data_IF_792337240834
#
_entry.id   IF_792337240834
#
_cell.length_a   1.000
_cell.length_b   1.000
_cell.length_c   1.000
_cell.angle_alpha   90.00
_cell.angle_beta   90.00
_cell.angle_gamma   90.00
#
_symmetry.space_group_name_H-M   'P 1'
#
loop_
_entity.id
_entity.type
_entity.pdbx_description
1 polymer ?
#
# COMPACT_ATOMS: atom_id res chain seq x y z
N UNK A 1 55.25 33.78 17.46
CA UNK A 1 54.29 34.23 18.70
C UNK A 1 52.80 33.49 17.69
N UNK A 2 52.33 32.49 18.14
CA UNK A 2 51.10 31.78 18.32
C UNK A 2 49.88 32.65 18.12
N UNK A 3 49.22 32.81 17.14
CA UNK A 3 48.01 33.30 17.91
C UNK A 3 46.96 32.29 18.27
N UNK A 4 46.46 32.88 19.30
CA UNK A 4 45.21 31.93 20.01
C UNK A 4 43.99 32.01 19.32
N UNK A 5 43.53 30.97 19.15
CA UNK A 5 42.21 30.63 18.27
C UNK A 5 41.40 30.55 19.61
N UNK A 6 40.58 31.98 19.93
CA UNK A 6 39.44 31.71 20.54
C UNK A 6 38.16 31.00 20.14
N UNK A 7 38.20 29.78 20.95
CA UNK A 7 36.87 28.87 21.16
C UNK A 7 35.66 29.91 21.49
N UNK A 8 34.95 30.17 20.85
CA UNK A 8 33.78 30.77 21.38
C UNK A 8 33.18 29.86 22.64
N UNK A 9 32.69 30.88 23.64
CA UNK A 9 32.16 29.77 25.02
C UNK A 9 30.74 29.31 24.36
N UNK A 10 30.47 30.21 24.01
CA UNK A 10 28.71 29.92 23.48
C UNK A 10 28.76 28.55 22.97
N UNK A 11 29.76 28.50 21.92
CA UNK A 11 29.95 26.87 20.94
C UNK A 11 29.99 25.73 22.13
N UNK A 12 30.86 25.81 22.92
CA UNK A 12 30.95 25.00 23.69
C UNK A 12 30.27 24.90 24.39
N UNK A 13 29.31 25.53 24.98
CA UNK A 13 27.72 25.77 26.22
C UNK A 13 26.81 25.03 25.20
N UNK A 14 26.59 25.69 24.08
CA UNK A 14 25.69 24.76 23.67
C UNK A 14 25.95 23.54 23.23
N UNK A 15 27.49 22.87 22.63
CA UNK A 15 27.15 21.57 22.48
C UNK A 15 27.35 20.56 23.72
N UNK A 16 27.79 21.54 24.77
CA UNK A 16 27.66 20.59 26.49
C UNK A 16 26.30 20.31 26.58
N UNK A 17 25.13 21.07 26.06
CA UNK A 17 24.25 21.38 26.57
C UNK A 17 23.14 20.28 25.45
N UNK A 18 23.73 20.25 23.75
CA UNK A 18 23.33 19.45 23.58
C UNK A 18 23.94 17.60 23.41
N UNK A 19 24.79 17.46 24.25
CA UNK A 19 25.33 16.31 24.90
C UNK A 19 24.45 16.11 26.01
N UNK A 20 23.93 16.83 26.91
CA UNK A 20 23.48 16.83 28.01
C UNK A 20 21.97 16.38 27.53
N UNK A 21 21.32 16.91 27.10
CA UNK A 21 20.04 16.91 26.68
C UNK A 21 19.92 15.52 25.71
N UNK A 22 20.99 14.75 24.92
CA UNK A 22 21.44 13.94 24.23
C UNK A 22 21.38 12.59 25.08
N UNK A 23 22.20 12.70 26.19
CA UNK A 23 22.27 12.08 27.72
C UNK A 23 21.04 11.82 28.66
N UNK A 24 20.54 13.04 28.54
CA UNK A 24 19.08 12.91 28.98
C UNK A 24 18.01 12.00 28.31
N UNK A 25 17.96 11.49 26.44
CA UNK A 25 17.52 10.28 26.07
C UNK A 25 18.28 9.29 26.04
N UNK A 26 17.90 8.72 27.35
CA UNK A 26 17.78 7.37 27.71
C UNK A 26 16.65 6.70 27.59
N UNK A 27 16.60 6.31 26.89
CA UNK A 27 14.84 5.30 27.20
C UNK A 27 15.46 3.96 27.95
N UNK A 28 14.67 4.54 29.30
CA UNK A 28 14.54 3.99 30.87
C UNK A 28 13.58 2.83 30.48
N UNK A 29 12.96 3.17 29.12
CA UNK A 29 12.11 1.56 29.09
C UNK A 29 12.37 1.43 27.28
N UNK A 30 13.44 0.81 27.15
CA UNK A 30 13.35 0.14 25.33
C UNK A 30 12.51 -0.73 25.27
N UNK A 31 11.63 -1.46 25.75
CA UNK A 31 10.42 -2.40 25.83
C UNK A 31 9.39 -0.84 25.66
N UNK A 32 8.60 -0.24 26.50
CA UNK A 32 7.83 0.80 26.51
C UNK A 32 8.06 1.89 24.91
N UNK A 33 9.34 2.42 24.66
CA UNK A 33 9.36 2.58 22.90
C UNK A 33 8.70 1.56 22.33
N UNK A 34 8.78 0.54 22.05
CA UNK A 34 8.86 -0.61 21.17
C UNK A 34 7.40 -1.02 21.64
N UNK A 35 6.88 -0.92 22.16
CA UNK A 35 5.18 -0.86 22.44
C UNK A 35 4.39 -0.07 22.38
N UNK A 36 4.86 1.32 22.59
CA UNK A 36 4.32 2.93 21.73
C UNK A 36 4.56 2.74 20.62
N UNK A 37 5.75 2.07 19.80
CA UNK A 37 6.08 2.22 18.04
C UNK A 37 5.16 0.86 17.27
N UNK A 38 4.88 -0.23 18.47
CA UNK A 38 4.21 -1.15 17.82
C UNK A 38 2.50 -0.56 18.34
N UNK A 39 1.85 -0.17 19.04
CA UNK A 39 0.83 0.80 19.10
C UNK A 39 0.53 1.70 18.06
N UNK A 40 1.71 2.89 17.58
CA UNK A 40 1.81 3.37 16.72
C UNK A 40 1.56 2.71 15.33
N UNK A 41 2.04 1.48 15.39
CA UNK A 41 2.58 0.64 14.04
C UNK A 41 1.33 0.31 14.04
N UNK A 42 0.45 -0.37 14.96
CA UNK A 42 -0.94 -0.89 14.68
C UNK A 42 -1.74 0.16 14.23
N UNK A 43 -1.81 1.10 15.01
CA UNK A 43 -2.83 2.56 14.73
C UNK A 43 -2.19 2.84 13.18
N UNK A 44 -1.09 2.94 12.61
CA UNK A 44 -1.18 3.36 11.51
C UNK A 44 -1.42 1.77 10.11
N UNK A 45 -1.13 0.81 10.55
CA UNK A 45 -1.74 -0.35 9.84
C UNK A 45 -3.35 0.23 9.84
N UNK A 46 -4.34 -0.02 10.92
CA UNK A 46 -5.67 0.28 10.93
C UNK A 46 -6.20 1.22 10.44
N UNK A 47 -5.37 2.89 10.24
CA UNK A 47 -5.32 3.57 9.34
C UNK A 47 -5.03 3.43 8.09
N UNK A 48 -4.40 2.47 7.74
CA UNK A 48 -4.20 2.01 6.16
C UNK A 48 -5.46 1.26 5.59
N UNK A 49 -6.02 0.21 7.05
CA UNK A 49 -7.34 -0.58 6.87
C UNK A 49 -8.38 0.73 6.36
N UNK A 50 -8.02 1.33 7.83
CA UNK A 50 -9.18 2.88 6.89
C UNK A 50 -9.17 3.11 6.49
N UNK A 51 -8.62 3.19 5.37
CA UNK A 51 -8.04 3.70 4.01
C UNK A 51 -8.72 3.58 2.56
N UNK A 52 -9.75 2.76 3.05
CA UNK A 52 -11.01 2.96 1.91
C UNK A 52 -12.13 3.74 2.13
N UNK A 53 -11.83 4.83 2.20
CA UNK A 53 -12.80 6.08 2.11
C UNK A 53 -13.86 5.79 3.21
N UNK A 54 -13.92 5.76 4.37
CA UNK A 54 -14.49 5.90 5.29
C UNK A 54 -13.91 6.34 7.11
N UNK A 55 -13.78 7.09 6.39
CA UNK A 55 -13.94 8.49 7.49
C UNK A 55 -12.82 9.77 6.89
N UNK A 56 -13.87 11.14 7.06
CA UNK A 56 -12.91 12.78 7.57
C UNK A 56 -12.49 12.55 8.68
N UNK A 57 -11.27 12.62 8.68
CA UNK A 57 -9.73 13.34 10.18
C UNK A 57 -8.86 13.42 9.49
N UNK A 58 -8.65 14.92 8.86
CA UNK A 58 -7.59 15.34 8.16
C UNK A 58 -6.32 15.23 9.48
N UNK A 59 -5.51 14.15 9.08
CA UNK A 59 -4.04 15.27 9.85
C UNK A 59 -2.95 15.32 8.74
N UNK A 60 -2.03 15.83 8.24
CA UNK A 60 -1.16 16.02 7.13
C UNK A 60 0.34 15.84 7.91
N UNK A 61 0.79 14.73 7.32
CA UNK A 61 2.12 14.14 8.15
C UNK A 61 3.26 14.21 6.57
N UNK A 62 3.66 15.44 6.90
CA UNK A 62 4.62 16.17 5.88
C UNK A 62 5.85 14.92 6.32
N UNK A 63 6.39 13.76 5.18
CA UNK A 63 7.11 13.30 4.87
C UNK A 63 8.50 13.87 4.67
N UNK A 64 9.08 14.32 5.73
CA UNK A 64 10.79 14.63 4.93
C UNK A 64 11.71 13.52 4.79
N UNK A 65 12.42 13.10 3.92
CA UNK A 65 13.38 12.23 3.55
C UNK A 65 13.93 11.51 4.84
N UNK A 66 14.46 10.33 4.30
CA UNK A 66 15.00 9.61 5.63
C UNK A 66 16.64 10.10 6.06
N UNK A 67 16.75 10.04 6.80
CA UNK A 67 17.66 10.68 8.02
C UNK A 67 18.58 8.86 7.90
N UNK A 68 19.60 8.92 7.28
CA UNK A 68 20.57 7.28 7.65
C UNK A 68 21.02 7.91 9.22
N UNK A 69 20.95 5.92 9.87
CA UNK A 69 21.48 6.15 10.80
C UNK A 69 23.03 5.00 10.32
N UNK A 70 23.98 5.82 10.48
CA UNK A 70 25.45 4.85 10.01
C UNK A 70 25.87 4.18 11.20
N UNK A 71 26.15 2.92 10.90
CA UNK A 71 26.96 2.41 12.21
C UNK A 71 28.47 2.59 12.48
N UNK A 72 29.00 3.33 12.82
CA UNK A 72 30.09 3.68 13.35
C UNK A 72 31.03 2.35 13.59
N UNK A 73 32.23 2.75 13.13
CA UNK A 73 33.34 1.80 13.78
C UNK A 73 33.81 1.16 14.41
N UNK A 74 33.72 0.06 14.99
CA UNK A 74 34.56 -0.08 16.38
C UNK A 74 35.73 -1.38 16.60
N UNK A 75 36.63 -1.23 16.05
CA UNK A 75 37.61 -2.20 15.68
C UNK A 75 38.07 -2.96 17.31
N UNK A 76 38.03 -3.88 17.37
CA UNK A 76 38.55 -4.91 18.29
C UNK A 76 39.44 -6.05 17.88
N UNK A 77 40.80 -6.09 18.23
CA UNK A 77 41.43 -7.60 17.47
C UNK A 77 41.17 -8.50 18.29
N UNK A 78 40.75 -9.70 18.19
CA UNK A 78 40.55 -11.22 19.02
C UNK A 78 40.82 -12.28 18.15
N UNK A 79 42.08 -12.64 18.14
CA UNK A 79 42.43 -14.50 17.39
C UNK A 79 41.68 -14.80 18.51
N UNK A 80 41.06 -15.93 17.72
CA UNK A 80 40.99 -17.57 17.87
C UNK A 80 41.06 -18.34 16.75
N UNK A 81 42.24 -18.89 16.73
CA UNK A 81 42.11 -20.47 15.84
C UNK A 81 41.75 -21.22 16.83
N UNK A 82 40.91 -22.01 15.65
CA UNK A 82 40.35 -23.91 16.19
C UNK A 82 39.91 -23.90 14.74
N UNK A 83 40.41 -25.50 15.44
CA UNK A 83 40.82 -26.91 14.30
C UNK A 83 39.77 -27.32 13.62
N UNK A 84 39.89 -27.56 12.89
CA UNK A 84 39.05 -29.14 11.33
C UNK A 84 38.52 -29.79 12.15
N UNK A 85 37.17 -30.20 11.61
CA UNK A 85 36.31 -31.11 10.73
C UNK A 85 35.04 -31.22 10.44
N UNK A 86 34.56 -31.91 9.59
CA UNK A 86 33.93 -32.77 9.27
C UNK A 86 32.97 -32.76 8.28
N UNK A 87 33.04 -32.92 6.99
CA UNK A 87 32.13 -32.81 5.51
C UNK A 87 30.71 -33.61 6.05
N UNK A 88 29.74 -33.01 6.21
CA UNK A 88 28.35 -33.18 6.33
C UNK A 88 28.09 -32.99 4.69
N UNK A 89 27.80 -33.76 3.63
CA UNK A 89 27.13 -33.28 2.44
C UNK A 89 26.12 -32.78 2.56
N UNK A 90 26.12 -31.00 2.66
CA UNK A 90 24.56 -30.81 2.71
C UNK A 90 24.32 -30.07 1.46
N UNK A 91 23.40 -30.41 0.28
CA UNK A 91 22.90 -30.61 -0.42
C UNK A 91 22.99 -29.33 -1.07
N UNK A 92 23.48 -29.23 -2.53
CA UNK A 92 24.12 -27.90 -3.07
C UNK A 92 23.36 -27.14 -2.90
N UNK A 93 24.05 -25.82 -2.10
CA UNK A 93 23.42 -24.55 -2.19
C UNK A 93 24.10 -24.10 -3.53
N UNK A 94 22.53 -23.93 -4.43
CA UNK A 94 23.02 -23.25 -6.03
C UNK A 94 23.61 -22.03 -5.70
N UNK A 95 25.06 -22.23 -6.42
CA UNK A 95 25.85 -21.05 -6.40
C UNK A 95 24.79 -19.55 -6.22
N UNK A 96 25.14 -18.45 -5.67
CA UNK A 96 24.29 -17.43 -5.40
C UNK A 96 24.79 -16.85 -6.69
N UNK A 97 23.63 -16.45 -7.69
CA UNK A 97 24.38 -15.94 -8.86
C UNK A 97 25.21 -14.59 -8.50
N UNK A 98 26.46 -13.99 -9.46
CA UNK A 98 26.98 -13.09 -9.12
C UNK A 98 26.32 -11.50 -8.97
N UNK A 99 26.52 -10.86 -8.23
CA UNK A 99 25.58 -9.51 -8.28
C UNK A 99 25.95 -8.55 -9.40
N UNK A 100 24.63 -8.18 -9.95
CA UNK A 100 24.36 -7.18 -10.57
C UNK A 100 24.59 -5.66 -10.25
N UNK A 101 25.44 -4.85 -10.70
CA UNK A 101 25.55 -3.88 -9.86
C UNK A 101 24.84 -2.55 -10.70
N UNK A 102 24.28 -1.52 -10.06
CA UNK A 102 23.42 -0.05 -10.42
C UNK A 102 23.41 -0.11 -11.83
N UNK A 103 24.77 0.12 -12.28
CA UNK A 103 25.80 0.70 -13.39
C UNK A 103 25.26 0.07 -14.69
N UNK A 104 25.72 -1.21 -14.40
CA UNK A 104 24.68 -2.32 -15.12
C UNK A 104 23.30 -2.31 -15.63
N UNK A 105 22.65 -2.25 -14.43
CA UNK A 105 21.60 -2.54 -15.07
C UNK A 105 20.77 -1.33 -15.43
N UNK A 106 21.25 0.22 -15.18
CA UNK A 106 21.15 1.41 -15.89
C UNK A 106 21.87 1.69 -17.36
N UNK A 107 22.74 1.21 -17.50
CA UNK A 107 23.15 0.83 -19.01
C UNK A 107 22.13 0.11 -19.64
N UNK A 108 22.01 -1.36 -19.38
CA UNK A 108 20.93 -2.22 -20.15
C UNK A 108 19.53 -1.18 -19.93
N UNK A 109 18.91 -0.78 -18.90
CA UNK A 109 17.51 0.33 -19.15
C UNK A 109 18.25 1.10 -20.23
N UNK A 110 19.02 1.92 -20.22
CA UNK A 110 18.68 2.86 -21.69
C UNK A 110 19.00 2.20 -22.70
N UNK A 111 19.67 1.14 -23.31
CA UNK A 111 19.71 0.36 -24.21
C UNK A 111 18.37 -0.19 -24.79
N UNK A 112 17.61 -0.37 -23.57
CA UNK A 112 16.41 -1.02 -24.20
C UNK A 112 15.25 -0.02 -24.51
N UNK A 113 15.43 1.17 -23.78
CA UNK A 113 14.81 2.59 -24.12
C UNK A 113 14.44 3.09 -25.75
N UNK A 114 13.35 3.88 -25.84
CA UNK A 114 13.36 4.55 -26.91
C UNK A 114 14.61 5.46 -27.36
N UNK A 115 14.64 6.14 -28.80
CA UNK A 115 15.48 6.93 -29.04
C UNK A 115 15.21 8.41 -28.21
N UNK A 116 15.55 9.03 -27.39
CA UNK A 116 15.84 10.52 -26.55
C UNK A 116 16.90 10.50 -25.94
N UNK A 117 16.63 11.96 -25.05
CA UNK A 117 17.79 12.32 -24.28
C UNK A 117 17.57 11.23 -22.80
N UNK A 118 18.63 11.20 -21.74
CA UNK A 118 18.42 10.82 -20.82
C UNK A 118 19.27 11.29 -19.63
N UNK A 119 18.77 12.08 -18.65
CA UNK A 119 18.69 12.28 -17.53
C UNK A 119 18.46 11.95 -15.97
N UNK A 120 18.86 12.91 -15.10
CA UNK A 120 18.50 12.28 -13.40
C UNK A 120 18.36 10.90 -12.92
N UNK A 121 20.02 10.37 -13.56
CA UNK A 121 20.28 9.00 -13.61
C UNK A 121 20.29 8.60 -11.64
N UNK A 122 19.39 7.16 -11.47
CA UNK A 122 19.91 6.32 -10.39
C UNK A 122 19.35 5.46 -10.11
N UNK A 123 20.26 4.24 -9.58
CA UNK A 123 20.59 2.60 -9.47
C UNK A 123 20.99 2.35 -8.80
N UNK A 124 20.54 1.06 -8.41
CA UNK A 124 21.31 0.06 -7.56
C UNK A 124 21.67 -1.10 -7.94
N UNK A 125 22.54 -1.79 -7.30
CA UNK A 125 22.63 -3.86 -7.63
C UNK A 125 22.07 -4.23 -7.07
N UNK A 126 22.22 -5.32 -7.21
CA UNK A 126 21.16 -6.95 -6.86
C UNK A 126 22.15 -7.13 -5.11
N UNK A 127 22.87 -6.81 -4.77
CA UNK A 127 23.95 -7.16 -3.71
C UNK A 127 23.37 -5.77 -2.19
N UNK A 128 22.60 -4.44 -2.77
CA UNK A 128 22.82 -3.44 -2.09
C UNK A 128 21.26 -3.67 -1.73
N UNK A 129 20.75 -2.95 -0.23
CA UNK A 129 19.28 -3.34 0.30
C UNK A 129 18.73 -1.80 -0.15
N UNK A 130 17.56 -1.50 -0.18
CA UNK A 130 16.37 -2.47 0.06
C UNK A 130 16.30 -3.78 -1.47
N UNK A 131 16.80 -3.27 -2.28
CA UNK A 131 17.09 -4.17 -3.56
C UNK A 131 17.60 -3.30 -5.21
N UNK A 132 17.46 -4.35 -6.09
CA UNK A 132 18.36 -3.46 -7.25
C UNK A 132 16.71 -2.63 -7.77
N UNK A 133 17.32 -1.37 -8.44
CA UNK A 133 16.27 -0.77 -9.28
C UNK A 133 17.52 0.24 -10.30
N UNK A 134 16.60 0.82 -10.92
CA UNK A 134 17.24 1.74 -11.58
C UNK A 134 15.90 2.96 -12.39
N UNK A 135 16.63 4.21 -12.32
CA UNK A 135 15.70 5.39 -12.22
C UNK A 135 16.43 6.26 -13.50
N UNK A 136 15.31 6.76 -14.28
CA UNK A 136 16.01 8.31 -15.67
C UNK A 136 14.72 8.93 -15.44
N UNK A 137 15.06 10.33 -15.54
CA UNK A 137 14.64 10.77 -16.59
C UNK A 137 14.83 10.57 -17.65
N UNK A 138 13.40 10.71 -18.54
CA UNK A 138 13.69 10.71 -20.05
C UNK A 138 12.92 11.44 -21.11
N UNK A 139 13.61 12.43 -21.79
CA UNK A 139 12.94 13.36 -22.89
C UNK A 139 13.30 12.82 -24.47
N UNK A 140 12.17 12.08 -24.83
CA UNK A 140 12.16 12.18 -26.57
C UNK A 140 11.88 13.52 -27.43
N UNK A 141 11.23 14.67 -27.01
CA UNK A 141 11.31 16.05 -27.62
C UNK A 141 9.95 16.26 -27.46
N UNK A 142 9.15 15.32 -26.52
CA UNK A 142 8.14 15.85 -26.36
C UNK A 142 7.84 16.01 -24.73
N UNK A 143 8.78 15.98 -24.14
CA UNK A 143 8.73 16.59 -22.84
C UNK A 143 9.23 15.44 -21.24
N UNK A 144 9.66 15.41 -20.46
CA UNK A 144 10.46 15.02 -19.53
C UNK A 144 9.56 14.17 -18.97
N UNK A 145 9.80 12.90 -18.46
CA UNK A 145 9.22 11.74 -18.18
C UNK A 145 10.02 10.96 -16.89
N UNK A 146 9.55 10.54 -15.55
CA UNK A 146 9.99 9.67 -14.99
C UNK A 146 9.58 8.38 -15.48
N UNK A 147 11.07 7.29 -15.45
CA UNK A 147 10.87 5.82 -15.88
C UNK A 147 11.63 5.44 -14.29
N UNK A 148 10.90 4.53 -14.18
CA UNK A 148 11.52 3.47 -12.88
C UNK A 148 11.47 2.06 -13.15
N UNK A 149 12.38 1.23 -12.91
CA UNK A 149 12.45 -0.59 -12.97
C UNK A 149 12.83 -0.59 -11.48
N UNK A 150 12.11 -1.74 -10.98
CA UNK A 150 12.13 -2.44 -9.76
C UNK A 150 11.85 -3.27 -9.81
N UNK A 151 12.76 -4.36 -8.81
CA UNK A 151 13.41 -5.74 -9.03
C UNK A 151 12.83 -6.74 -7.83
N UNK A 152 12.29 -8.22 -7.98
CA UNK A 152 12.11 -8.64 -6.61
C UNK A 152 12.28 -10.17 -6.72
N UNK A 153 12.02 -10.79 -6.03
CA UNK A 153 11.71 -12.51 -5.84
C UNK A 153 10.23 -13.12 -5.00
N UNK A 154 9.89 -13.56 -5.37
CA UNK A 154 8.06 -13.74 -4.57
C UNK A 154 8.20 -15.60 -5.06
N UNK A 155 7.36 -16.56 -4.39
CA UNK A 155 7.03 -17.69 -4.27
C UNK A 155 6.25 -18.09 -5.35
N UNK A 156 6.77 -18.96 -6.32
CA UNK A 156 5.91 -19.23 -7.02
C UNK A 156 4.68 -19.88 -7.18
N UNK A 157 4.11 -19.52 -7.75
CA UNK A 157 2.17 -19.68 -6.98
C UNK A 157 1.69 -19.50 -5.90
N UNK A 158 2.47 -18.41 -5.19
CA UNK A 158 2.37 -18.16 -4.06
C UNK A 158 1.16 -16.85 -4.14
N UNK A 159 -0.34 -16.35 -2.99
CA UNK A 159 -0.97 -15.44 -2.97
C UNK A 159 -0.26 -13.62 -3.58
N UNK A 160 1.22 -13.68 -3.15
CA UNK A 160 1.73 -12.57 -3.75
C UNK A 160 1.73 -12.09 -4.84
N UNK A 161 1.75 -13.56 -6.22
CA UNK A 161 1.65 -13.66 -7.29
C UNK A 161 0.57 -12.89 -8.13
N UNK A 162 -0.83 -12.79 -7.48
CA UNK A 162 -2.02 -12.64 -8.11
C UNK A 162 -1.78 -10.94 -7.15
N UNK A 163 -1.39 -10.83 -5.88
CA UNK A 163 -1.36 -9.12 -5.76
C UNK A 163 -0.76 -8.35 -6.59
N UNK A 164 0.46 -8.53 -7.29
CA UNK A 164 1.36 -7.70 -7.95
C UNK A 164 0.38 -7.86 -9.38
N UNK A 165 -0.17 -9.25 -9.68
CA UNK A 165 -0.49 -8.99 -11.36
C UNK A 165 -1.93 -9.22 -11.70
N UNK A 166 -2.28 -8.88 -10.25
CA UNK A 166 -4.20 -8.21 -10.46
C UNK A 166 -4.56 -7.48 -10.80
N UNK A 167 -5.46 -6.95 -12.17
CA UNK A 167 -5.76 -5.74 -12.22
C UNK A 167 -6.49 -4.87 -11.14
N UNK A 168 -6.35 -3.54 -10.80
CA UNK A 168 -7.47 -3.18 -9.77
C UNK A 168 -8.41 -3.26 -10.06
N UNK A 169 -9.58 -3.24 -8.87
CA UNK A 169 -11.41 -2.91 -9.10
C UNK A 169 -11.32 -1.60 -10.01
N UNK A 170 -11.94 -1.56 -11.11
CA UNK A 170 -12.78 -0.72 -11.21
C UNK A 170 -13.31 0.27 -10.84
N UNK A 171 -14.26 -0.05 -9.78
CA UNK A 171 -14.92 0.97 -8.92
C UNK A 171 -13.98 1.83 -8.10
N UNK A 172 -12.95 1.47 -7.98
CA UNK A 172 -12.20 2.13 -6.88
C UNK A 172 -10.72 2.87 -7.92
N UNK A 173 -10.65 2.68 -9.51
CA UNK A 173 -9.88 3.25 -10.32
C UNK A 173 -10.87 3.80 -11.52
N UNK A 174 -11.51 4.11 -11.51
CA UNK A 174 -12.37 4.32 -12.90
C UNK A 174 -12.25 5.19 -13.81
N UNK A 175 -10.83 5.51 -13.44
CA UNK A 175 -9.69 6.59 -14.76
C UNK A 175 -9.30 5.37 -15.36
N UNK A 176 -8.73 4.30 -14.97
CA UNK A 176 -7.56 3.18 -15.23
C UNK A 176 -8.02 2.32 -16.25
N UNK A 177 -7.12 1.81 -16.94
CA UNK A 177 -7.46 0.65 -18.27
C UNK A 177 -6.44 -0.23 -17.53
N UNK A 178 -6.47 -1.71 -17.27
CA UNK A 178 -5.82 -2.57 -16.70
C UNK A 178 -6.19 -3.99 -18.02
N UNK A 179 -5.00 -4.51 -18.11
CA UNK A 179 -5.21 -5.70 -18.70
C UNK A 179 -4.34 -6.69 -18.08
N UNK A 180 -4.77 -7.69 -17.39
CA UNK A 180 -3.78 -8.97 -16.97
C UNK A 180 -4.32 -10.12 -17.47
N UNK A 181 -2.88 -10.73 -17.97
CA UNK A 181 -2.75 -12.39 -18.49
C UNK A 181 -1.65 -12.89 -18.56
N UNK A 182 -1.30 -13.97 -18.72
CA UNK A 182 -0.68 -15.20 -19.03
C UNK A 182 0.18 -15.44 -20.36
N UNK A 183 1.54 -15.32 -20.22
CA UNK A 183 2.51 -15.55 -21.33
C UNK A 183 3.02 -16.89 -21.84
N UNK A 184 2.93 -17.29 -22.90
CA UNK A 184 3.12 -18.65 -23.35
C UNK A 184 4.73 -19.24 -22.64
N UNK A 185 5.29 -18.44 -21.88
CA UNK A 185 6.78 -18.71 -21.06
C UNK A 185 6.10 -19.13 -19.74
N UNK A 186 4.57 -19.07 -19.35
CA UNK A 186 3.90 -19.40 -18.27
C UNK A 186 3.94 -17.88 -17.10
N UNK A 187 4.75 -16.89 -17.62
CA UNK A 187 4.81 -15.57 -16.71
C UNK A 187 3.48 -15.24 -16.57
N UNK A 188 3.07 -14.40 -15.61
CA UNK A 188 1.90 -13.31 -15.50
C UNK A 188 2.34 -11.80 -15.44
N UNK A 189 1.97 -11.70 -16.81
CA UNK A 189 1.77 -10.00 -17.06
C UNK A 189 0.41 -9.06 -16.58
N UNK A 190 0.66 -8.06 -16.12
CA UNK A 190 -0.35 -6.75 -15.49
C UNK A 190 0.40 -5.82 -16.54
N UNK A 191 -0.41 -5.06 -17.46
CA UNK A 191 0.19 -3.47 -18.09
C UNK A 191 -1.34 -2.78 -17.42
N UNK A 192 -1.09 -1.56 -16.79
CA UNK A 192 -1.82 -0.64 -16.17
C UNK A 192 -1.47 0.45 -16.85
N UNK A 193 -2.36 1.26 -17.84
CA UNK A 193 -2.67 2.69 -17.98
C UNK A 193 -3.34 3.40 -16.75
N UNK A 194 -3.05 5.06 -16.07
CA UNK A 194 -4.10 5.12 -15.21
C UNK A 194 -3.28 6.67 -14.68
N UNK A 195 -3.38 7.09 -13.43
CA UNK A 195 -3.45 8.09 -12.75
C UNK A 195 -2.70 7.39 -11.65
N UNK A 196 -1.38 8.29 -11.24
CA UNK A 196 -0.90 8.70 -9.68
C UNK A 196 -2.25 8.38 -8.27
N UNK A 197 -2.99 8.88 -9.03
CA UNK A 197 -4.27 8.85 -7.88
C UNK A 197 -5.19 8.43 -8.27
N UNK A 198 -6.01 7.52 -7.60
CA UNK A 198 -7.43 6.93 -8.25
C UNK A 198 -8.41 8.07 -8.21
N UNK A 199 -7.90 9.53 -7.32
CA UNK A 199 -9.31 10.73 -7.15
C UNK A 199 -9.23 11.63 -8.38
N UNK A 200 -7.85 11.30 -9.43
CA UNK A 200 -7.48 12.18 -10.00
C UNK A 200 -7.49 13.66 -9.82
N UNK A 201 -6.98 13.85 -8.03
CA UNK A 201 -6.65 14.79 -8.18
C UNK A 201 -5.78 15.78 -8.18
N UNK A 202 -4.61 15.23 -9.52
CA UNK A 202 -3.48 16.05 -10.56
C UNK A 202 -3.72 14.67 -11.59
N UNK A 203 -3.39 15.76 -12.29
CA UNK A 203 -3.40 15.16 -13.91
C UNK A 203 -2.11 14.19 -13.92
N UNK A 204 -1.28 14.21 -12.81
CA UNK A 204 -0.26 12.82 -13.08
C UNK A 204 -0.70 11.59 -13.42
N UNK A 205 -0.51 11.09 -15.01
CA UNK A 205 -0.43 9.98 -14.88
C UNK A 205 0.40 8.67 -14.39
N UNK A 206 0.48 7.49 -14.69
CA UNK A 206 0.86 6.24 -13.83
C UNK A 206 0.42 5.49 -14.67
N UNK A 207 1.35 4.86 -15.85
CA UNK A 207 1.64 3.57 -16.41
C UNK A 207 2.15 2.83 -16.09
N UNK A 208 2.25 1.60 -15.72
CA UNK A 208 3.38 0.42 -15.28
C UNK A 208 2.87 -0.75 -15.79
N UNK A 209 4.04 -1.99 -15.57
CA UNK A 209 3.95 -3.22 -16.60
C UNK A 209 4.07 -3.75 -15.00
N UNK A 210 3.93 -5.20 -14.79
CA UNK A 210 4.44 -6.10 -13.88
C UNK A 210 4.55 -7.09 -14.29
N UNK A 211 5.60 -7.90 -14.59
CA UNK A 211 5.94 -9.41 -14.78
C UNK A 211 6.14 -10.04 -13.92
N UNK A 212 5.61 -11.18 -13.65
CA UNK A 212 5.91 -12.09 -12.88
C UNK A 212 6.07 -13.71 -13.56
N UNK A 213 7.64 -13.84 -12.98
CA UNK A 213 7.60 -15.64 -14.32
C UNK A 213 7.25 -16.70 -13.58
N UNK A 214 7.24 -18.00 -14.11
CA UNK A 214 6.64 -19.16 -13.23
C UNK A 214 7.73 -19.96 -12.01
N UNK A 215 8.48 -18.79 -12.38
CA UNK A 215 10.03 -19.27 -11.03
C UNK A 215 9.70 -17.74 -10.46
N UNK A 216 8.87 -17.05 -10.28
CA UNK A 216 8.71 -16.09 -8.74
C UNK A 216 9.35 -15.23 -8.83
N UNK A 217 10.13 -14.69 -10.31
CA UNK A 217 10.81 -14.05 -10.68
C UNK A 217 9.87 -12.64 -11.07
N UNK A 218 10.03 -11.29 -10.29
CA UNK A 218 9.28 -9.92 -10.55
C UNK A 218 10.14 -8.69 -10.88
N UNK A 219 9.73 -8.41 -12.25
CA UNK A 219 9.78 -7.36 -13.06
C UNK A 219 8.90 -6.06 -12.82
N UNK A 220 9.27 -4.69 -12.60
CA UNK A 220 7.93 -3.75 -12.37
C UNK A 220 8.85 -2.66 -12.83
N UNK A 221 8.09 -2.16 -14.00
CA UNK A 221 8.19 -0.64 -15.01
C UNK A 221 7.08 0.01 -14.47
N UNK A 222 7.81 1.86 -14.28
CA UNK A 222 6.32 2.48 -14.34
C UNK A 222 6.83 3.65 -14.31
N UNK A 223 6.14 4.32 -15.11
CA UNK A 223 6.66 5.61 -15.96
C UNK A 223 5.22 6.84 -15.64
N UNK A 224 5.77 8.13 -15.09
CA UNK A 224 5.12 9.30 -15.19
C UNK A 224 5.26 9.92 -16.56
N UNK A 225 3.80 11.18 -16.62
CA UNK A 225 3.72 12.19 -17.74
C UNK A 225 4.42 13.46 -17.37
N UNK A 226 5.55 13.41 -16.20
CA UNK A 226 6.68 14.40 -15.73
C UNK A 226 7.62 13.65 -14.84
N UNK A 227 8.75 14.84 -14.86
CA UNK A 227 9.88 14.07 -14.33
C UNK A 227 10.16 13.72 -13.16
N UNK A 228 8.69 13.50 -12.38
CA UNK A 228 8.99 13.19 -11.24
C UNK A 228 7.58 12.28 -10.50
N UNK A 229 7.38 11.74 -9.54
CA UNK A 229 6.17 10.80 -9.16
C UNK A 229 5.35 12.16 -8.43
N UNK A 230 6.57 12.99 -7.88
CA UNK A 230 5.54 14.16 -6.87
C UNK A 230 6.53 15.52 -7.32
N UNK A 231 6.06 16.79 -7.01
CA UNK A 231 6.06 17.85 -6.85
C UNK A 231 6.85 18.61 -8.32
N UNK A 232 6.62 17.70 -9.44
CA UNK A 232 6.97 18.40 -10.74
C UNK A 232 6.10 18.51 -11.48
N UNK A 233 5.51 19.58 -12.04
CA UNK A 233 4.42 19.67 -13.29
C UNK A 233 4.09 18.87 -14.51
N UNK A 234 3.46 18.24 -14.68
CA UNK A 234 3.16 17.46 -15.73
C UNK A 234 3.84 18.34 -17.09
N UNK A 235 4.20 17.48 -17.85
CA UNK A 235 5.09 17.99 -19.02
C UNK A 235 4.91 17.99 -20.61
N UNK A 236 4.19 16.55 -20.38
CA UNK A 236 3.59 16.00 -21.22
C UNK A 236 1.93 15.09 -21.18
N UNK A 237 1.47 14.59 -22.08
CA UNK A 237 -0.34 14.35 -22.28
C UNK A 237 -0.17 12.92 -21.53
N UNK A 238 0.59 11.81 -22.33
CA UNK A 238 0.72 10.63 -21.80
C UNK A 238 2.24 10.13 -21.62
N UNK A 239 2.34 9.15 -20.56
CA UNK A 239 3.80 8.84 -20.39
C UNK A 239 4.53 8.18 -21.88
N UNK A 240 5.82 8.21 -21.87
CA UNK A 240 6.73 8.33 -23.18
C UNK A 240 6.65 6.55 -23.85
N UNK A 241 5.97 5.62 -22.92
CA UNK A 241 6.31 4.44 -23.65
C UNK A 241 5.03 3.86 -23.83
N UNK A 242 4.27 3.27 -25.26
CA UNK A 242 3.69 2.34 -25.66
C UNK A 242 3.49 1.23 -24.59
N UNK A 243 2.02 0.45 -24.24
CA UNK A 243 1.84 -0.75 -23.78
C UNK A 243 2.44 -1.60 -24.23
N UNK A 244 3.19 -1.49 -25.83
CA UNK A 244 3.90 -2.67 -26.31
C UNK A 244 5.56 -2.52 -25.66
N UNK A 245 5.65 -1.26 -25.53
CA UNK A 245 7.61 -0.92 -25.25
C UNK A 245 7.65 -1.37 -23.61
N UNK A 246 6.40 -0.70 -22.99
CA UNK A 246 6.08 -1.09 -21.46
C UNK A 246 6.72 -2.92 -21.45
N UNK A 247 5.76 -3.79 -22.47
CA UNK A 247 5.74 -5.04 -22.06
C UNK A 247 7.12 -5.63 -22.53
N UNK A 248 7.45 -4.87 -23.64
CA UNK A 248 8.87 -5.42 -24.03
C UNK A 248 9.76 -5.32 -23.25
N UNK A 249 9.98 -4.17 -22.66
CA UNK A 249 10.57 -3.48 -21.42
C UNK A 249 10.90 -4.62 -20.53
N UNK A 250 9.68 -4.79 -19.70
CA UNK A 250 9.27 -5.70 -18.41
C UNK A 250 9.84 -7.05 -19.12
N UNK A 251 9.88 -7.58 -20.27
CA UNK A 251 9.77 -8.82 -20.73
C UNK A 251 11.29 -9.38 -21.09
N UNK A 252 11.96 -8.08 -21.03
CA UNK A 252 13.25 -8.08 -21.74
C UNK A 252 14.82 -9.61 -20.61
N UNK A 253 15.39 -10.15 -21.22
CA UNK A 253 16.06 -11.42 -21.19
C UNK A 253 16.90 -10.77 -20.25
N UNK A 254 17.69 -9.77 -20.04
CA UNK A 254 18.54 -9.34 -19.00
C UNK A 254 18.00 -9.04 -17.85
N UNK A 255 17.05 -9.08 -17.65
CA UNK A 255 16.36 -8.73 -16.00
C UNK A 255 16.70 -10.07 -15.19
N UNK A 256 16.55 -11.04 -16.36
CA UNK A 256 16.60 -12.80 -15.38
C UNK A 256 17.68 -12.59 -14.33
N UNK A 257 19.16 -12.23 -15.02
CA UNK A 257 20.38 -12.03 -14.56
C UNK A 257 20.42 -11.46 -13.03
N UNK A 258 19.42 -10.05 -13.00
CA UNK A 258 19.39 -9.28 -11.94
C UNK A 258 18.24 -9.78 -11.22
N UNK A 259 17.21 -10.03 -11.49
CA UNK A 259 16.66 -11.25 -10.16
C UNK A 259 17.45 -12.39 -9.83
N UNK A 260 17.97 -12.70 -10.74
CA UNK A 260 18.31 -14.22 -10.24
C UNK A 260 19.78 -14.37 -8.83
N UNK A 261 20.66 -12.63 -9.15
CA UNK A 261 21.19 -12.49 -7.85
C UNK A 261 20.30 -11.33 -7.09
N UNK A 262 18.89 -11.52 -6.38
CA UNK A 262 18.45 -10.54 -6.15
C UNK A 262 17.65 -12.17 -5.23
N UNK A 263 18.04 -11.88 -3.76
CA UNK A 263 17.46 -13.02 -3.10
C UNK A 263 15.87 -13.07 -2.85
N UNK A 264 15.04 -14.14 -2.33
CA UNK A 264 13.81 -14.21 -2.32
C UNK A 264 13.66 -13.85 -1.16
N UNK A 265 12.37 -13.04 -1.34
CA UNK A 265 11.51 -12.07 0.17
C UNK A 265 11.21 -12.68 1.40
N UNK A 266 12.05 -12.86 2.35
CA UNK A 266 11.52 -13.96 3.21
C UNK A 266 10.27 -14.01 3.45
N UNK A 267 9.29 -14.92 3.68
CA UNK A 267 7.75 -15.04 4.12
C UNK A 267 8.23 -13.76 5.90
N UNK A 268 7.43 -13.00 5.78
CA UNK A 268 7.32 -12.45 7.34
C UNK A 268 7.21 -13.92 7.84
N UNK A 269 8.40 -14.35 8.90
CA UNK A 269 8.17 -14.97 9.84
C UNK A 269 7.29 -14.72 10.93
N UNK A 270 6.29 -16.29 10.87
CA UNK A 270 5.79 -15.34 12.13
C UNK A 270 5.56 -14.97 13.21
N UNK A 271 5.63 -13.70 13.69
CA UNK A 271 5.58 -12.79 14.71
C UNK A 271 5.25 -13.77 15.77
N UNK A 272 6.56 -14.64 16.74
CA UNK A 272 6.40 -15.28 17.51
C UNK A 272 5.45 -14.73 18.62
N UNK A 273 4.27 -15.92 18.83
CA UNK A 273 3.02 -15.98 19.29
C UNK A 273 3.35 -14.70 20.86
N UNK A 274 2.87 -13.27 20.43
CA UNK A 274 2.67 -12.35 21.40
C UNK A 274 1.77 -12.78 21.51
N UNK A 275 1.72 -13.24 23.66
CA UNK A 275 0.28 -13.60 24.14
C UNK A 275 -0.78 -12.72 24.76
N UNK A 276 -0.98 -12.13 22.79
CA UNK A 276 -2.44 -11.12 22.79
C UNK A 276 -3.45 -12.47 23.11
N UNK A 277 -4.48 -12.07 23.16
CA UNK A 277 -5.92 -12.91 23.21
C UNK A 277 -5.86 -12.94 21.70
N UNK A 278 -5.97 -14.55 21.30
CA UNK A 278 -6.56 -14.66 19.58
C UNK A 278 -7.12 -13.72 19.17
N UNK A 279 -7.32 -13.22 18.57
CA UNK A 279 -8.11 -12.41 18.02
C UNK A 279 -8.86 -13.22 17.03
N UNK A 280 -10.42 -13.20 17.04
CA UNK A 280 -10.90 -14.15 16.23
C UNK A 280 -10.43 -13.89 14.54
N UNK A 281 -10.39 -14.77 13.69
CA UNK A 281 -9.56 -14.60 12.44
C UNK A 281 -10.88 -13.50 11.78
N UNK A 282 -9.80 -12.98 10.57
CA UNK A 282 -10.34 -11.99 10.15
C UNK A 282 -11.54 -11.90 9.49
N UNK A 283 -12.95 -11.55 8.93
CA UNK A 283 -14.05 -12.13 8.72
C UNK A 283 -13.75 -12.27 6.98
N UNK A 284 -13.75 -13.17 6.26
CA UNK A 284 -13.93 -13.18 4.92
C UNK A 284 -14.42 -12.20 4.29
N UNK A 285 -14.47 -11.82 2.85
CA UNK A 285 -14.65 -10.95 2.02
C UNK A 285 -15.91 -11.32 1.49
N UNK A 286 -15.57 -12.54 1.23
CA UNK A 286 -17.15 -13.63 0.22
C UNK A 286 -18.03 -13.36 1.14
N UNK A 287 -17.75 -13.90 2.36
CA UNK A 287 -18.79 -13.74 3.40
C UNK A 287 -19.97 -12.92 3.84
N UNK A 288 -18.85 -11.79 3.80
CA UNK A 288 -19.43 -10.29 4.04
C UNK A 288 -19.95 -9.68 2.77
N UNK A 289 -20.01 -9.63 1.79
CA UNK A 289 -20.46 -9.76 -0.27
C UNK A 289 -21.86 -10.27 0.12
N UNK A 290 -21.84 -11.86 0.59
CA UNK A 290 -22.89 -13.17 1.08
C UNK A 290 -23.92 -12.46 1.71
N UNK A 291 -23.68 -11.68 2.99
CA UNK A 291 -24.45 -11.15 4.28
C UNK A 291 -24.98 -10.19 3.52
N UNK A 292 -24.16 -9.37 2.84
CA UNK A 292 -24.83 -7.87 2.31
C UNK A 292 -26.11 -8.04 1.31
N UNK A 293 -25.33 -8.91 0.38
CA UNK A 293 -26.09 -8.97 -0.83
C UNK A 293 -27.91 -9.92 -0.42
N UNK A 294 -27.71 -10.39 1.13
CA UNK A 294 -29.04 -11.11 1.79
C UNK A 294 -29.95 -9.76 2.40
N UNK A 295 -29.10 -9.01 2.42
CA UNK A 295 -29.42 -8.19 3.71
C UNK A 295 -30.23 -6.94 2.82
N UNK A 296 -29.80 -6.37 1.30
CA UNK A 296 -30.56 -5.54 0.57
C UNK A 296 -32.33 -6.19 0.44
N UNK A 297 -33.03 -4.50 0.27
CA UNK A 297 -34.47 -4.90 0.39
C UNK A 297 -34.64 -5.26 -1.12
N UNK A 298 -35.90 -5.85 -1.19
CA UNK A 298 -36.27 -5.97 -3.07
C UNK A 298 -36.24 -4.99 -3.68
N UNK A 299 -36.02 -4.77 -4.93
CA UNK A 299 -36.36 -4.01 -5.87
C UNK A 299 -34.95 -3.48 -6.35
N UNK A 300 -34.03 -3.74 -5.77
CA UNK A 300 -32.48 -3.22 -5.78
C UNK A 300 -31.69 -4.59 -6.41
N UNK A 301 -31.53 -4.30 -8.05
CA UNK A 301 -30.04 -5.46 -8.35
C UNK A 301 -28.76 -4.91 -7.90
N UNK A 302 -28.21 -6.25 -7.69
CA UNK A 302 -26.76 -6.21 -7.58
C UNK A 302 -26.14 -6.05 -8.75
N UNK A 303 -25.52 -4.97 -9.42
CA UNK A 303 -25.05 -4.77 -11.18
C UNK A 303 -23.58 -4.95 -10.79
N UNK A 304 -23.00 -5.10 -9.69
CA UNK A 304 -21.31 -5.25 -9.63
C UNK A 304 -21.35 -5.54 -7.90
N UNK A 305 -20.10 -6.34 -7.79
CA UNK A 305 -19.63 -7.16 -6.76
C UNK A 305 -18.29 -6.86 -6.23
N UNK A 306 -17.69 -6.61 -5.62
CA UNK A 306 -16.16 -7.12 -5.25
C UNK A 306 -16.00 -6.51 -3.66
N UNK A 307 -14.49 -6.78 -3.56
CA UNK A 307 -14.15 -6.51 -2.18
C UNK A 307 -12.56 -7.02 -1.69
N UNK A 308 -12.57 -7.10 -1.02
CA UNK A 308 -11.01 -7.70 -0.52
C UNK A 308 -10.75 -8.88 -0.08
N UNK A 309 -9.86 -9.69 0.22
CA UNK A 309 -10.04 -11.09 0.96
C UNK A 309 -10.83 -11.42 2.01
N UNK A 310 -10.22 -10.29 3.31
CA UNK A 310 -10.97 -9.83 4.62
C UNK A 310 -11.53 -8.46 4.88
N UNK A 311 -12.54 -8.63 5.52
CA UNK A 311 -12.79 -7.44 6.20
C UNK A 311 -13.41 -6.13 5.65
N UNK A 312 -13.44 -6.32 4.47
CA UNK A 312 -13.89 -5.48 3.21
C UNK A 312 -14.74 -5.82 2.04
N UNK A 313 -16.26 -5.44 1.81
CA UNK A 313 -16.54 -5.60 0.66
C UNK A 313 -17.56 -5.00 0.19
N UNK A 314 -17.86 -4.52 -0.92
CA UNK A 314 -19.06 -3.55 -1.63
C UNK A 314 -19.87 -4.83 -2.62
N UNK A 315 -20.90 -4.01 -2.98
CA UNK A 315 -21.98 -4.13 -3.78
C UNK A 315 -22.82 -3.06 -4.75
N UNK A 316 -22.43 -2.83 -5.68
CA UNK A 316 -22.80 -1.46 -6.69
C UNK A 316 -24.57 -2.32 -6.48
N UNK A 317 -25.12 -1.51 -6.50
CA UNK A 317 -26.85 -1.32 -6.65
C UNK A 317 -27.57 -1.15 -7.76
N UNK A 318 -28.54 -1.04 -8.26
CA UNK A 318 -29.10 -0.48 -9.47
C UNK A 318 -30.79 -0.93 -8.70
N UNK A 319 -31.80 0.61 -8.52
CA UNK A 319 -33.53 0.14 -8.86
C UNK A 319 -33.76 0.65 -10.36
N UNK A 320 -32.89 1.13 -11.21
CA UNK A 320 -33.34 2.00 -12.15
C UNK A 320 -33.47 3.58 -12.60
N UNK A 321 -33.10 3.89 -11.35
CA UNK A 321 -32.66 5.22 -11.22
C UNK A 321 -30.93 5.96 -11.30
N UNK A 322 -29.99 4.54 -11.58
CA UNK A 322 -28.94 4.53 -11.64
C UNK A 322 -28.28 4.07 -10.56
N UNK A 323 -26.89 3.87 -10.60
CA UNK A 323 -26.14 2.96 -9.57
C UNK A 323 -25.57 3.74 -8.48
N UNK A 324 -25.72 2.93 -7.31
CA UNK A 324 -25.55 3.23 -6.16
C UNK A 324 -24.44 2.54 -5.47
N UNK A 325 -23.39 2.83 -4.70
CA UNK A 325 -22.32 2.25 -4.57
C UNK A 325 -22.28 1.70 -2.67
N UNK A 326 -22.35 0.56 -2.42
CA UNK A 326 -22.51 0.09 -0.75
C UNK A 326 -21.71 -1.07 -0.55
N UNK A 327 -20.56 -0.08 0.05
CA UNK A 327 -19.42 -0.23 1.00
C UNK A 327 -19.68 -1.35 2.45
N UNK A 328 -19.04 -2.51 2.64
CA UNK A 328 -19.00 -2.52 3.99
C UNK A 328 -17.58 -2.68 4.58
N UNK A 329 -17.34 -2.42 5.84
CA UNK A 329 -16.63 -3.00 6.95
C UNK A 329 -17.07 -3.70 7.84
N UNK A 330 -16.40 -5.16 8.15
CA UNK A 330 -16.71 -5.76 9.38
C UNK A 330 -15.26 -6.21 9.94
N UNK A 331 -15.11 -5.77 11.21
CA UNK A 331 -13.92 -5.69 11.70
C UNK A 331 -14.18 -6.07 13.41
N UNK A 332 -12.99 -7.16 13.54
CA UNK A 332 -12.96 -7.45 15.19
C UNK A 332 -11.25 -6.60 15.79
N UNK A 333 -11.29 -6.30 17.17
CA UNK A 333 -10.79 -5.34 17.55
C UNK A 333 -10.87 -3.76 17.99
N UNK A 334 -11.76 -3.56 17.93
CA UNK A 334 -11.98 -2.08 17.74
C UNK A 334 -12.43 -1.64 18.51
N UNK A 335 -12.30 -2.03 19.23
CA UNK A 335 -12.86 -1.50 21.21
C UNK A 335 -12.20 0.00 21.58
N UNK A 336 -10.38 -0.22 21.04
CA UNK A 336 -9.78 0.84 21.73
C UNK A 336 -10.24 1.92 20.90
N UNK A 337 -10.56 2.23 20.12
CA UNK A 337 -11.28 3.41 19.10
C UNK A 337 -12.69 3.78 19.25
N UNK A 338 -13.32 2.65 20.30
CA UNK A 338 -14.80 3.08 20.25
C UNK A 338 -15.20 4.73 20.78
N UNK A 339 -14.43 4.74 22.02
CA UNK A 339 -14.64 6.36 22.64
C UNK A 339 -14.65 7.68 21.35
N UNK A 340 -13.77 6.79 20.46
CA UNK A 340 -13.84 8.48 19.14
C UNK A 340 -14.58 8.27 18.40
N UNK A 341 -14.98 7.17 17.69
CA UNK A 341 -16.00 6.64 16.70
C UNK A 341 -17.35 7.06 17.13
N UNK A 342 -17.96 6.47 18.33
CA UNK A 342 -18.83 6.95 18.85
C UNK A 342 -19.31 8.20 19.87
N UNK A 343 -18.59 8.79 20.05
CA UNK A 343 -18.68 10.09 21.19
C UNK A 343 -19.90 11.20 21.10
N UNK A 344 -20.27 10.90 19.49
CA UNK A 344 -21.87 11.73 19.53
C UNK A 344 -22.47 10.86 18.94
N UNK A 345 -22.33 9.57 19.32
CA UNK A 345 -23.85 8.09 18.69
C UNK A 345 -24.40 8.29 20.10
N UNK A 346 -25.21 7.24 19.56
CA UNK A 346 -25.60 6.83 20.51
C UNK A 346 -25.21 5.28 20.98
N UNK A 347 -26.29 4.60 21.96
CA UNK A 347 -26.34 3.43 22.73
C UNK A 347 -27.38 2.73 23.01
N UNK A 348 -27.49 1.67 22.25
CA UNK A 348 -28.89 0.84 22.27
C UNK A 348 -28.64 -0.01 23.85
N UNK A 349 -30.19 -0.44 24.08
CA UNK A 349 -30.24 -1.29 25.45
C UNK A 349 -29.41 -2.67 25.29
N UNK A 350 -28.99 -3.19 24.24
CA UNK A 350 -28.24 -4.17 24.14
C UNK A 350 -26.92 -4.11 24.42
N UNK A 351 -26.20 -2.47 24.06
CA UNK A 351 -25.10 -2.01 24.68
C UNK A 351 -24.27 -1.72 23.43
N UNK A 352 -25.01 -2.05 22.11
CA UNK A 352 -24.72 -1.90 21.11
C UNK A 352 -24.06 -0.34 20.56
N UNK A 353 -23.13 0.12 20.48
CA UNK A 353 -22.80 1.29 19.92
C UNK A 353 -23.16 2.23 18.21
N UNK A 354 -23.78 2.99 18.44
CA UNK A 354 -24.00 3.27 16.29
C UNK A 354 -23.64 4.78 16.60
N UNK A 355 -22.78 5.47 15.55
CA UNK A 355 -22.62 6.45 14.64
C UNK A 355 -23.63 6.69 13.13
N UNK A 356 -24.06 7.73 13.11
CA UNK A 356 -24.57 7.91 12.21
C UNK A 356 -24.28 9.17 11.22
N UNK A 357 -23.50 9.18 10.02
CA UNK A 357 -23.19 10.22 9.09
C UNK A 357 -23.93 10.40 8.00
N UNK A 358 -24.24 11.96 7.37
CA UNK A 358 -24.95 12.02 6.05
C UNK A 358 -24.39 13.29 5.61
N UNK A 359 -23.71 13.37 4.64
CA UNK A 359 -23.01 14.45 3.91
C UNK A 359 -22.42 14.17 2.86
N UNK A 360 -21.07 15.45 2.35
CA UNK A 360 -20.71 15.18 1.04
C UNK A 360 -19.44 13.54 1.55
N UNK A 361 -19.61 13.04 0.10
CA UNK A 361 -18.56 11.62 0.05
C UNK A 361 -17.35 12.37 -0.25
N UNK A 362 -16.99 12.28 -1.99
CA UNK A 362 -15.73 12.55 -1.96
C UNK A 362 -15.79 14.10 -2.09
N UNK A 363 -15.16 14.53 -1.72
CA UNK A 363 -15.35 16.07 -1.74
C UNK A 363 -14.89 16.76 -2.72
N UNK A 364 -13.61 16.26 -3.84
CA UNK A 364 -13.05 16.49 -5.27
C UNK A 364 -14.07 15.99 -6.45
N UNK A 365 -15.30 15.37 -5.74
CA UNK A 365 -16.17 15.31 -6.96
C UNK A 365 -17.54 15.85 -7.02
N UNK A 366 -18.11 17.01 -7.52
CA UNK A 366 -19.09 17.74 -7.06
C UNK A 366 -20.39 16.73 -7.09
N UNK A 367 -21.00 17.08 -6.16
CA UNK A 367 -22.36 16.46 -5.88
C UNK A 367 -22.61 15.05 -5.29
N UNK A 368 -21.20 14.26 -4.90
CA UNK A 368 -21.11 12.86 -4.75
C UNK A 368 -21.22 12.75 -3.10
N UNK A 369 -22.63 12.48 -2.43
CA UNK A 369 -23.17 12.00 -1.36
C UNK A 369 -22.75 10.60 -0.50
N UNK A 370 -22.09 10.59 0.50
CA UNK A 370 -21.63 9.39 1.34
C UNK A 370 -22.42 9.24 2.28
N UNK A 371 -23.67 8.35 2.57
CA UNK A 371 -24.13 7.92 4.50
C UNK A 371 -23.87 6.80 4.47
N UNK A 372 -23.88 6.70 6.16
CA UNK A 372 -23.25 5.78 6.80
C UNK A 372 -23.61 5.52 7.85
N UNK A 373 -23.81 4.51 8.57
CA UNK A 373 -23.89 4.02 9.56
C UNK A 373 -22.65 2.41 10.23
N UNK A 374 -22.26 3.22 11.07
CA UNK A 374 -21.02 3.49 11.67
C UNK A 374 -21.69 1.99 13.12
N UNK A 375 -21.32 0.43 13.40
CA UNK A 375 -21.89 -0.05 14.52
C UNK A 375 -20.94 -0.75 15.19
N UNK A 376 -21.20 -0.75 16.90
CA UNK A 376 -20.01 -1.50 17.20
C UNK A 376 -20.68 -2.59 17.94
N UNK A 377 -21.16 -4.20 18.30
CA UNK A 377 -21.72 -4.91 19.32
C UNK A 377 -20.84 -4.35 20.15
N UNK A 378 -21.87 -5.03 21.65
CA UNK A 378 -21.09 -5.27 22.63
C UNK A 378 -20.41 -6.42 23.07
N UNK A 379 -19.44 -5.84 23.76
CA UNK A 379 -18.53 -7.00 24.54
C UNK A 379 -17.06 -6.90 24.28
N UNK A 380 -16.08 -7.65 24.86
CA UNK A 380 -14.87 -7.11 24.40
C UNK A 380 -13.97 -7.11 23.24
N UNK A 381 -14.26 -8.01 22.44
CA UNK A 381 -13.82 -8.01 20.64
C UNK A 381 -13.98 -6.96 19.82
N UNK A 382 -14.82 -5.73 20.59
CA UNK A 382 -14.77 -4.96 19.46
C UNK A 382 -15.46 -5.08 17.79
N UNK A 383 -16.48 -6.21 17.85
CA UNK A 383 -16.76 -6.21 16.61
C UNK A 383 -18.01 -5.19 15.86
N UNK A 384 -17.38 -4.67 14.37
CA UNK A 384 -17.73 -3.23 14.54
C UNK A 384 -18.51 -3.70 13.10
N UNK A 385 -19.44 -3.12 12.34
CA UNK A 385 -19.92 -3.39 10.92
C UNK A 385 -19.99 -1.76 10.70
N UNK A 386 -19.31 -1.33 9.62
CA UNK A 386 -19.56 -0.11 9.36
C UNK A 386 -20.45 -0.18 7.59
N UNK A 387 -21.49 0.47 7.49
CA UNK A 387 -21.94 0.59 5.85
C UNK A 387 -22.03 2.03 5.34
N UNK A 388 -21.46 1.89 4.35
CA UNK A 388 -21.27 3.53 3.67
C UNK A 388 -21.94 3.08 2.34
N UNK A 389 -23.00 4.31 2.11
CA UNK A 389 -23.35 3.76 0.65
C UNK A 389 -23.32 5.80 -0.15
N UNK A 390 -22.66 5.36 -1.59
CA UNK A 390 -22.78 6.70 -2.05
C UNK A 390 -23.82 6.54 -2.89
N UNK A 391 -24.34 7.95 -3.64
CA UNK A 391 -25.33 7.95 -4.54
C UNK A 391 -24.70 8.20 -6.34
N UNK A 392 -23.28 7.31 -5.92
CA UNK A 392 -22.79 6.80 -7.45
C UNK A 392 -22.84 5.72 -7.56
N UNK A 393 -21.68 5.00 -8.93
CA UNK A 393 -21.71 3.58 -9.00
C UNK A 393 -20.31 3.24 -8.61
N UNK A 394 -19.17 4.23 -8.17
CA UNK A 394 -17.60 3.80 -7.99
C UNK A 394 -17.86 5.12 -7.25
N UNK A 395 -16.12 4.55 -6.41
CA UNK A 395 -15.53 5.42 -5.18
C UNK A 395 -15.25 7.23 -5.87
N UNK A 396 -14.90 7.47 -6.96
CA UNK A 396 -14.49 8.87 -7.45
C UNK A 396 -14.87 9.04 -8.64
N UNK A 397 -16.28 8.23 -9.17
CA UNK A 397 -17.16 8.51 -10.05
C UNK A 397 -18.13 9.87 -9.99
N UNK A 398 -18.58 10.03 -11.01
CA UNK A 398 -19.82 11.14 -10.72
C UNK A 398 -20.77 10.82 -10.27
N UNK A 399 -22.00 11.25 -9.31
CA UNK A 399 -23.23 10.94 -8.75
C UNK A 399 -23.87 10.98 -10.53
N UNK A 400 -24.76 9.60 -10.16
CA UNK A 400 -25.64 8.88 -11.08
C UNK A 400 -26.95 9.22 -10.82
N UNK A 401 -27.10 9.63 -9.20
CA UNK A 401 -28.38 10.05 -8.97
C UNK A 401 -28.09 10.95 -7.49
N UNK A 402 -29.46 11.53 -7.23
CA UNK A 402 -29.24 12.86 -5.94
C UNK A 402 -29.05 12.46 -4.81
N UNK A 403 -29.57 11.31 -4.82
CA UNK A 403 -29.26 10.95 -3.14
C UNK A 403 -28.89 9.05 -3.55
N UNK A 404 -28.22 8.70 -2.22
CA UNK A 404 -27.74 7.10 -2.11
C UNK A 404 -29.23 6.24 -2.16
N UNK A 405 -29.34 4.80 -2.81
CA UNK A 405 -30.19 4.30 -3.05
C UNK A 405 -30.90 3.42 -1.69
N UNK A 406 -30.64 3.04 -0.60
CA UNK A 406 -30.99 2.97 0.64
C UNK A 406 -31.04 4.39 1.34
N UNK A 407 -32.21 4.13 1.97
CA UNK A 407 -32.84 5.26 3.14
C UNK A 407 -31.72 5.31 4.22
N UNK A 408 -31.67 6.20 5.26
CA UNK A 408 -30.58 5.68 6.12
C UNK A 408 -31.14 4.98 7.47
N UNK A 409 -32.86 4.96 7.19
CA UNK A 409 -33.21 3.85 8.10
C UNK A 409 -32.84 2.47 7.80
N UNK A 410 -33.13 2.42 6.22
CA UNK A 410 -32.11 0.89 5.73
C UNK A 410 -30.75 0.84 6.09
N UNK A 411 -30.03 1.72 5.53
CA UNK A 411 -28.76 1.21 5.97
C UNK A 411 -28.25 1.04 7.25
N UNK A 412 -29.20 1.90 8.47
CA UNK A 412 -28.92 0.97 10.19
C UNK A 412 -29.67 0.04 10.17
N UNK A 413 -30.91 -0.63 9.70
CA UNK A 413 -31.37 -2.03 9.56
C UNK A 413 -30.19 -3.34 8.95
N UNK A 414 -29.63 -2.62 7.74
CA UNK A 414 -28.87 -3.72 7.51
C UNK A 414 -27.81 -3.55 8.33
N UNK A 415 -27.22 -2.61 8.87
CA UNK A 415 -25.88 -2.59 10.51
C UNK A 415 -26.33 -3.11 10.96
N UNK A 416 -27.58 -3.17 11.83
CA UNK A 416 -27.89 -4.13 12.89
C UNK A 416 -28.85 -5.56 12.70
N UNK A 417 -27.78 -5.76 11.52
CA UNK A 417 -28.78 -6.94 11.24
C UNK A 417 -28.29 -8.32 12.10
N UNK A 418 -28.77 -9.20 12.91
CA UNK A 418 -28.03 -10.57 13.32
C UNK A 418 -27.44 -11.43 12.45
N UNK A 419 -27.81 -10.97 11.24
CA UNK A 419 -27.18 -12.12 10.18
C UNK A 419 -25.57 -11.43 10.19
N UNK A 420 -25.21 -10.30 10.17
CA UNK A 420 -23.16 -10.32 10.99
C UNK A 420 -23.04 -10.68 12.09
N UNK A 421 -23.61 -11.28 12.84
CA UNK A 421 -23.50 -11.87 14.25
C UNK A 421 -23.16 -13.39 14.11
N UNK A 422 -23.52 -13.76 12.81
CA UNK A 422 -22.75 -15.52 12.24
C UNK A 422 -21.39 -15.24 11.87
N UNK A 423 -21.05 -13.45 11.76
CA UNK A 423 -19.46 -13.74 11.41
C UNK A 423 -18.60 -13.14 12.71
N UNK A 424 -19.07 -13.41 13.73
CA UNK A 424 -18.35 -12.58 14.63
C UNK A 424 -17.96 -13.89 15.69
#
# INVERSE_FOLDING_TARGET
MPEKQHQDPFEERLTAALRDTGGAFRAVDRTALVDAGRNRGRRALTRRRTGVLGGVAGVALIGVGGAMLLPSGGSDDGEQSSVASRATARASASAAAEPVSGDAILKSLKELLPEGEVSEEDARGSDEKPGPYAQVVFDDGEGAAAISLGFGRVEPGGSEVGQLTRCPDETFVPYDSCDSGRLEDGSTLRLLQGYEYPDRRVDTKLWSADLVTAEGQHVRVSEWNSPAQKGAPVTREDPPLSTEALEKLVTADVWRDVVAATPVRPAPTGSAPSSERERPPAVSGKDITQTLAGLLPAGLDVVKKGGQDTEFSYVVVDDGRGASLVQVNVQHGMDDVAGQLYASGETLPDGTRIATHQGVGDDRVPGVLMWTVDTMRPGDDGFRVVISEFNNGSAHGRPTRDAPALTMDRLREIALSEEWDKLR
#
